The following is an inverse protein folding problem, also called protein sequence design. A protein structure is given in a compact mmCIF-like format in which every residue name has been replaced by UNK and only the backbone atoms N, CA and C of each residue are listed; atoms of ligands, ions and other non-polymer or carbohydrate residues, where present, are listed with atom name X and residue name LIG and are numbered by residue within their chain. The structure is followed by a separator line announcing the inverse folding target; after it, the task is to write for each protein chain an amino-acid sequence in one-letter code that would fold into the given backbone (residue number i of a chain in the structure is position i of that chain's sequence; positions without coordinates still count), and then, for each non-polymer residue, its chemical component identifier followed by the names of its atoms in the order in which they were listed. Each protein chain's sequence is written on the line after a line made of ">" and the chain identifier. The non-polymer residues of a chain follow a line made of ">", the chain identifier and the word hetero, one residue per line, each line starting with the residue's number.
data_IF_303888903535
#
_entry.id   IF_303888903535
#
_cell.length_a   1.000
_cell.length_b   1.000
_cell.length_c   1.000
_cell.angle_alpha   90.00
_cell.angle_beta   90.00
_cell.angle_gamma   90.00
#
_symmetry.space_group_name_H-M   'P 1'
#
loop_
_entity.id
_entity.type
_entity.pdbx_description
1 polymer ?
#
# COMPACT_ATOMS: atom_id res chain seq x y z
N UNK A 1 -13.91 15.95 -7.60
CA UNK A 1 -12.47 15.34 -7.50
C UNK A 1 -12.54 13.68 -7.62
N UNK A 2 -11.77 12.96 -8.82
CA UNK A 2 -12.68 11.97 -9.05
C UNK A 2 -12.06 10.76 -8.00
N UNK A 3 -10.66 11.12 -7.25
CA UNK A 3 -10.80 10.08 -6.10
C UNK A 3 -11.60 10.58 -4.78
N UNK A 4 -12.48 11.81 -4.84
CA UNK A 4 -13.58 11.45 -3.35
C UNK A 4 -14.92 11.03 -3.92
N UNK A 5 -15.35 11.27 -5.66
CA UNK A 5 -16.26 10.23 -6.04
C UNK A 5 -16.26 8.68 -5.91
N UNK A 6 -14.97 8.44 -5.83
CA UNK A 6 -14.70 6.74 -6.01
C UNK A 6 -14.90 6.53 -4.40
N UNK A 7 -14.21 7.42 -3.38
CA UNK A 7 -14.29 6.70 -2.02
C UNK A 7 -15.72 7.04 -1.61
N UNK A 8 -16.49 7.78 -2.15
CA UNK A 8 -18.20 8.10 -1.60
C UNK A 8 -18.74 6.08 -2.23
N UNK A 9 -18.34 6.18 -3.33
CA UNK A 9 -18.80 4.74 -4.01
C UNK A 9 -18.23 3.79 -2.63
N UNK A 10 -16.75 3.41 -2.48
CA UNK A 10 -16.97 2.77 -1.78
C UNK A 10 -17.70 2.37 -0.03
N UNK A 11 -17.90 3.60 0.54
CA UNK A 11 -18.52 3.92 1.76
C UNK A 11 -20.00 3.14 1.16
N UNK A 12 -20.55 3.88 0.24
CA UNK A 12 -21.76 3.65 -0.22
C UNK A 12 -22.19 2.13 -0.36
N UNK A 13 -21.13 1.06 -0.60
CA UNK A 13 -21.01 0.29 -1.05
C UNK A 13 -20.59 -0.91 -0.10
N UNK A 14 -20.08 -0.58 1.31
CA UNK A 14 -19.28 -0.92 2.91
C UNK A 14 -21.10 -0.64 3.52
N UNK A 15 -21.98 0.28 3.22
CA UNK A 15 -23.31 0.58 3.61
C UNK A 15 -24.46 -0.57 3.82
N UNK A 16 -24.09 -1.21 2.34
CA UNK A 16 -25.09 -2.31 1.89
C UNK A 16 -24.77 -3.92 2.80
N UNK A 17 -23.24 -3.17 3.56
CA UNK A 17 -23.18 -5.07 4.09
C UNK A 17 -23.10 -4.24 5.90
N UNK A 18 -23.76 -3.18 6.05
CA UNK A 18 -23.68 -3.01 7.29
C UNK A 18 -22.56 -1.94 8.31
N UNK A 19 -21.81 -1.85 6.76
CA UNK A 19 -20.21 -0.73 7.90
C UNK A 19 -20.87 0.23 7.30
N UNK A 20 -20.27 1.37 8.75
CA UNK A 20 -20.40 2.77 8.51
C UNK A 20 -19.29 3.31 9.01
N UNK A 21 -19.50 4.34 7.59
CA UNK A 21 -18.00 5.09 7.37
C UNK A 21 -18.02 6.53 7.52
N UNK A 22 -17.27 6.95 8.00
CA UNK A 22 -17.15 8.68 7.98
C UNK A 22 -16.17 8.72 6.86
N UNK A 23 -16.29 10.01 5.75
CA UNK A 23 -14.94 9.92 4.78
C UNK A 23 -14.51 11.45 5.39
N UNK A 24 -13.07 10.91 6.11
CA UNK A 24 -12.18 12.54 6.23
C UNK A 24 -11.30 12.76 5.13
N UNK A 25 -11.17 14.22 4.90
CA UNK A 25 -10.31 14.64 3.88
C UNK A 25 -9.54 15.17 4.26
N UNK A 26 -7.71 14.96 4.18
CA UNK A 26 -6.77 15.51 4.73
C UNK A 26 -5.73 16.14 3.47
N UNK A 27 -5.25 16.75 4.13
CA UNK A 27 -3.90 17.68 3.20
C UNK A 27 -3.05 16.45 3.36
N UNK A 28 -2.01 16.55 1.99
CA UNK A 28 -1.07 15.01 1.63
C UNK A 28 -0.21 15.02 2.94
N UNK A 29 0.29 16.35 3.13
CA UNK A 29 1.55 16.45 4.56
C UNK A 29 0.95 15.71 5.52
N UNK A 30 -0.32 16.03 5.45
CA UNK A 30 -1.20 15.37 6.98
C UNK A 30 -0.98 13.83 6.59
N UNK A 31 -1.64 13.17 5.62
CA UNK A 31 -1.12 12.30 5.29
C UNK A 31 -0.16 11.37 5.36
N UNK A 32 0.87 11.89 5.29
CA UNK A 32 2.32 10.97 5.47
C UNK A 32 2.76 11.61 6.93
N UNK A 33 2.10 12.55 7.34
CA UNK A 33 2.75 12.63 8.92
C UNK A 33 2.08 11.58 9.85
N UNK A 34 0.84 11.21 9.53
CA UNK A 34 -0.16 10.18 9.80
C UNK A 34 0.09 8.95 9.66
N UNK A 35 0.74 8.20 8.70
CA UNK A 35 1.18 7.27 7.92
C UNK A 35 2.55 6.90 8.30
N UNK A 36 3.79 7.98 8.57
CA UNK A 36 4.95 7.83 9.19
C UNK A 36 4.89 6.97 10.61
N UNK A 37 3.85 7.57 11.36
CA UNK A 37 3.69 7.74 12.70
C UNK A 37 3.05 6.31 12.95
N UNK A 38 1.87 5.41 12.42
CA UNK A 38 1.39 4.99 12.48
C UNK A 38 -0.09 4.86 12.92
N UNK A 39 -0.91 5.91 12.43
CA UNK A 39 -2.16 6.91 13.09
C UNK A 39 -3.34 7.14 11.73
N UNK A 40 -2.44 6.22 10.81
CA UNK A 40 -3.83 6.35 9.51
C UNK A 40 -4.74 5.88 10.41
N UNK A 41 -6.48 6.52 9.52
CA UNK A 41 -7.18 5.55 9.99
C UNK A 41 -7.57 4.28 9.72
N UNK A 42 -8.48 3.04 9.95
CA UNK A 42 -8.33 1.84 9.34
C UNK A 42 -8.45 1.70 8.47
N UNK A 43 -9.04 2.48 7.33
CA UNK A 43 -8.92 2.85 5.96
C UNK A 43 -8.33 4.14 5.47
N UNK A 44 -7.35 4.07 4.97
CA UNK A 44 -6.88 5.14 3.90
C UNK A 44 -6.33 5.31 2.83
N UNK A 45 -6.81 6.19 1.85
CA UNK A 45 -6.79 6.01 0.07
C UNK A 45 -5.36 7.28 0.26
N UNK A 46 -4.43 6.87 -0.34
CA UNK A 46 -3.60 7.81 -1.35
C UNK A 46 -3.06 7.29 -2.57
N UNK A 47 -2.79 7.69 -3.38
CA UNK A 47 -2.63 7.28 -5.28
C UNK A 47 -1.01 7.33 -4.99
N UNK A 48 -0.49 6.53 -5.88
CA UNK A 48 0.97 6.21 -5.65
C UNK A 48 1.12 6.05 -7.31
N UNK A 49 2.47 7.10 -7.52
CA UNK A 49 3.08 6.90 -9.09
C UNK A 49 4.09 6.21 -8.87
N UNK A 50 4.46 5.91 -10.18
CA UNK A 50 5.69 5.02 -9.87
C UNK A 50 6.43 5.50 -11.82
N UNK A 51 7.00 5.94 -11.83
CA UNK A 51 7.74 7.15 -13.20
C UNK A 51 8.15 5.82 -13.86
N UNK A 52 8.96 5.22 -13.43
CA UNK A 52 10.26 4.75 -13.90
C UNK A 52 9.85 2.83 -13.93
N UNK A 53 8.88 2.61 -13.68
CA UNK A 53 8.37 1.82 -13.70
C UNK A 53 8.94 0.39 -13.26
N UNK A 54 9.85 0.25 -12.17
CA UNK A 54 10.30 -0.58 -11.70
C UNK A 54 9.38 -1.05 -10.38
N UNK A 55 9.41 -2.52 -9.96
CA UNK A 55 8.71 -2.48 -8.34
C UNK A 55 8.84 -2.40 -7.37
N UNK A 56 10.04 -2.03 -7.54
CA UNK A 56 11.03 -1.47 -5.82
C UNK A 56 10.89 -0.04 -5.84
N UNK A 57 9.92 0.43 -6.58
CA UNK A 57 9.45 1.87 -6.24
C UNK A 57 7.51 1.83 -5.98
N UNK A 58 7.28 0.94 -6.35
CA UNK A 58 5.96 0.77 -6.02
C UNK A 58 5.90 -0.46 -4.82
N UNK A 59 5.86 -1.74 -4.97
CA UNK A 59 5.83 -2.80 -3.83
C UNK A 59 6.65 -2.92 -2.69
N UNK A 60 8.07 -2.50 -3.51
CA UNK A 60 8.66 -2.54 -2.47
C UNK A 60 8.75 -0.99 -1.48
N UNK A 61 8.75 0.14 -1.36
CA UNK A 61 8.26 1.03 -0.57
C UNK A 61 7.19 1.13 -0.15
N UNK A 62 5.70 0.80 -1.23
CA UNK A 62 4.33 0.99 -0.58
C UNK A 62 4.46 -0.57 0.97
N UNK A 63 5.17 -1.45 0.90
CA UNK A 63 4.93 -3.21 1.54
C UNK A 63 5.75 -3.36 2.27
N UNK A 64 7.25 -2.35 2.31
CA UNK A 64 8.20 -2.67 3.61
C UNK A 64 7.99 -2.24 4.24
N UNK A 65 7.75 -2.60 5.62
CA UNK A 65 7.53 -2.01 7.19
C UNK A 65 8.61 -0.73 7.13
N UNK A 66 9.92 -1.11 7.26
CA UNK A 66 10.87 -0.26 7.54
C UNK A 66 10.65 1.03 6.26
N UNK A 67 9.92 1.38 5.70
CA UNK A 67 9.58 2.05 4.57
C UNK A 67 8.60 3.46 5.44
N UNK A 68 8.95 4.45 5.85
CA UNK A 68 7.82 5.60 6.10
C UNK A 68 6.65 5.85 5.26
N UNK A 69 6.63 4.78 4.07
CA UNK A 69 5.55 4.58 2.90
C UNK A 69 4.47 3.54 3.10
N UNK A 70 4.90 2.48 3.93
CA UNK A 70 4.10 1.13 4.49
C UNK A 70 3.40 1.44 5.45
N UNK A 71 2.50 1.09 5.42
CA UNK A 71 1.47 0.75 7.05
C UNK A 71 1.65 -0.79 7.38
N UNK A 72 2.46 -1.92 7.03
CA UNK A 72 2.14 -3.38 7.06
C UNK A 72 3.80 -3.55 7.47
N UNK A 73 3.56 -4.20 8.75
CA UNK A 73 5.12 -4.22 9.42
C UNK A 73 5.39 -5.76 9.95
N UNK A 74 4.45 -6.56 8.81
CA UNK A 74 4.59 -7.82 9.11
C UNK A 74 6.17 -8.65 8.54
N UNK A 75 6.65 -9.22 9.89
CA UNK A 75 7.77 -10.05 9.03
C UNK A 75 7.83 -10.73 8.08
N UNK A 76 6.92 -11.40 7.90
CA UNK A 76 6.54 -12.14 6.53
C UNK A 76 6.79 -11.12 4.86
N UNK A 77 6.30 -10.48 4.70
CA UNK A 77 6.36 -9.90 3.73
C UNK A 77 7.84 -8.44 3.91
N UNK A 78 8.18 -7.89 5.19
CA UNK A 78 9.71 -7.85 5.12
C UNK A 78 10.75 -8.96 4.54
N UNK A 79 10.63 -10.23 5.07
CA UNK A 79 11.56 -11.15 4.72
C UNK A 79 11.65 -11.42 3.57
N UNK A 80 9.81 -11.69 2.18
CA UNK A 80 9.89 -12.04 1.00
C UNK A 80 10.86 -10.65 0.16
N UNK A 81 10.45 -9.50 0.93
CA UNK A 81 10.85 -8.23 0.39
C UNK A 81 12.58 -8.09 0.36
N UNK A 82 12.96 -8.34 1.05
CA UNK A 82 14.58 -7.77 1.58
C UNK A 82 15.57 -8.44 0.96
N UNK A 83 15.31 -9.96 0.26
CA UNK A 83 16.01 -10.07 -0.75
C UNK A 83 16.22 -9.81 -1.95
N UNK A 84 15.46 -9.11 -2.83
CA UNK A 84 15.00 -8.03 -4.14
C UNK A 84 15.47 -7.07 -3.81
N UNK A 85 15.74 -5.99 -2.91
CA UNK A 85 15.99 -4.47 -3.38
C UNK A 85 17.48 -4.82 -3.61
N UNK A 86 18.39 -5.79 -3.52
CA UNK A 86 19.81 -5.86 -4.29
C UNK A 86 20.03 -6.94 -5.18
N UNK A 87 18.91 -7.96 -5.54
CA UNK A 87 18.85 -9.16 -6.33
C UNK A 87 19.24 -8.02 -7.91
N UNK A 88 20.82 -8.71 -8.51
CA UNK A 88 21.26 -8.48 -9.95
C UNK A 88 20.76 -9.38 -10.80
N UNK A 89 20.38 -10.54 -10.50
CA UNK A 89 19.65 -11.29 -11.48
C UNK A 89 17.91 -10.56 -12.02
N UNK A 90 18.18 -9.81 -12.96
CA UNK A 90 16.70 -8.91 -13.37
C UNK A 90 15.08 -10.23 -13.47
N UNK A 91 15.83 -11.22 -14.08
CA UNK A 91 14.75 -12.16 -14.19
C UNK A 91 14.33 -13.35 -12.61
N UNK A 92 14.67 -13.22 -11.96
CA UNK A 92 14.63 -13.26 -10.08
C UNK A 92 14.20 -12.47 -9.79
N UNK A 93 14.37 -11.31 -9.90
CA UNK A 93 14.51 -10.01 -9.32
C UNK A 93 13.09 -9.74 -9.43
N UNK A 94 12.33 -9.85 -11.03
CA UNK A 94 10.72 -9.61 -10.96
C UNK A 94 10.29 -11.02 -11.15
N UNK A 95 10.60 -12.15 -10.98
CA UNK A 95 9.68 -13.45 -10.25
C UNK A 95 10.18 -13.43 -8.95
N UNK A 96 10.41 -12.47 -8.07
CA UNK A 96 10.11 -12.52 -7.10
C UNK A 96 9.02 -11.32 -6.71
N UNK A 97 9.25 -9.96 -7.07
CA UNK A 97 8.27 -9.07 -7.10
C UNK A 97 6.78 -9.77 -7.36
N UNK A 98 6.62 -10.50 -8.53
CA UNK A 98 5.40 -10.94 -8.75
C UNK A 98 5.00 -11.80 -7.80
N UNK A 99 5.64 -12.87 -6.83
CA UNK A 99 5.55 -13.36 -5.85
C UNK A 99 5.10 -13.06 -4.24
N UNK A 100 5.53 -11.38 -4.30
CA UNK A 100 5.18 -10.50 -3.23
C UNK A 100 4.06 -9.88 -3.36
N UNK A 101 3.74 -9.87 -5.01
CA UNK A 101 2.55 -8.92 -5.15
C UNK A 101 1.48 -10.10 -5.07
N UNK A 102 1.69 -11.43 -5.51
CA UNK A 102 0.58 -12.32 -5.46
C UNK A 102 0.46 -12.81 -4.12
N UNK A 103 1.26 -12.67 -3.12
CA UNK A 103 1.26 -13.47 -1.82
C UNK A 103 0.25 -11.82 -1.26
N UNK A 104 0.35 -10.91 -1.60
CA UNK A 104 -0.49 -9.31 -0.61
C UNK A 104 -1.71 -9.77 -1.00
N UNK A 105 -2.05 -10.16 -2.25
CA UNK A 105 -3.21 -10.28 -3.08
C UNK A 105 -4.27 -11.28 -2.36
N UNK A 106 -3.81 -12.12 -2.11
CA UNK A 106 -3.75 -14.06 -1.77
C UNK A 106 -4.40 -13.36 0.11
N UNK A 107 -3.29 -12.68 0.40
CA UNK A 107 -3.54 -12.06 2.00
C UNK A 107 -4.53 -11.31 2.88
N UNK A 108 -4.83 -10.22 1.32
CA UNK A 108 -5.48 -9.33 2.00
C UNK A 108 -4.58 -7.79 2.75
N UNK A 109 -3.31 -7.90 2.83
CA UNK A 109 -2.20 -6.60 2.73
C UNK A 109 -2.35 -5.42 1.98
#
# INVERSE_FOLDING_TARGET
>A
RKDYEMIQAIVGMWRKVGIEANIEVYEIAKHYELRAADKLAPAAFYNWGNSIGDPTTSTGFAMYGPSPHSVWDSKDLVDMINPLWGEKDEAKRIAGWKAVDKYIAEQAY
#
